data_IF_545127705818
#
_entry.id   IF_545127705818
#
_cell.length_a   1.000
_cell.length_b   1.000
_cell.length_c   1.000
_cell.angle_alpha   90.00
_cell.angle_beta   90.00
_cell.angle_gamma   90.00
#
_symmetry.space_group_name_H-M   'P 1'
#
loop_
_entity.id
_entity.type
_entity.pdbx_description
1 polymer ?
#
# COMPACT_ATOMS: atom_id res chain seq x y z
N UNK A 1 13.04 22.35 2.92
CA UNK A 1 13.05 20.74 2.64
C UNK A 1 11.73 20.39 2.62
N UNK A 2 10.21 20.64 2.88
CA UNK A 2 9.24 20.29 3.07
C UNK A 2 8.78 19.76 1.51
N UNK A 3 9.02 20.20 0.64
CA UNK A 3 8.47 20.06 -1.23
C UNK A 3 8.67 18.67 -1.19
N UNK A 4 10.23 18.46 -0.98
CA UNK A 4 10.48 17.21 -1.55
C UNK A 4 9.57 15.49 -0.61
N UNK A 5 9.46 15.73 0.48
CA UNK A 5 8.84 15.10 1.79
C UNK A 5 7.35 14.57 1.19
N UNK A 6 6.76 15.81 1.04
CA UNK A 6 5.34 15.94 0.46
C UNK A 6 4.63 14.94 -0.79
N UNK A 7 5.85 15.08 -1.57
CA UNK A 7 5.67 14.97 -3.25
C UNK A 7 5.95 12.97 -3.17
N UNK A 8 6.54 12.65 -2.17
CA UNK A 8 7.09 11.45 -2.15
C UNK A 8 5.67 10.75 -1.44
N UNK A 9 5.52 11.48 -0.19
CA UNK A 9 4.51 11.26 0.84
C UNK A 9 2.72 10.75 -0.47
N UNK A 10 2.36 11.54 -1.61
CA UNK A 10 1.17 11.24 -2.75
C UNK A 10 1.66 10.33 -3.64
N UNK A 11 3.13 10.59 -3.91
CA UNK A 11 3.45 9.12 -4.52
C UNK A 11 2.97 7.77 -4.13
N UNK A 12 3.53 7.76 -2.67
CA UNK A 12 3.30 6.33 -2.00
C UNK A 12 1.90 6.08 -2.04
N UNK A 13 0.92 6.91 -1.64
CA UNK A 13 -0.40 7.16 -1.53
C UNK A 13 -1.40 6.62 -2.75
N UNK A 14 -0.32 7.25 -4.08
CA UNK A 14 -1.19 6.88 -5.51
C UNK A 14 -0.50 5.10 -5.81
N UNK A 15 0.52 4.71 -4.98
CA UNK A 15 1.05 3.62 -5.29
C UNK A 15 0.19 2.76 -4.53
N UNK A 16 -0.12 2.68 -2.88
CA UNK A 16 -1.12 2.15 -2.57
C UNK A 16 -2.28 1.77 -3.07
N UNK A 17 -2.98 3.20 -3.61
CA UNK A 17 -4.51 2.98 -4.07
C UNK A 17 -4.19 2.25 -5.39
N UNK A 18 -3.15 2.14 -6.39
CA UNK A 18 -3.07 1.36 -7.56
C UNK A 18 -2.66 -0.38 -7.23
N UNK A 19 -2.32 -0.38 -5.82
CA UNK A 19 -2.13 -1.96 -5.33
C UNK A 19 -3.41 -2.60 -4.64
N UNK A 20 -4.43 -1.89 -4.53
CA UNK A 20 -5.64 -2.04 -3.98
C UNK A 20 -6.77 -2.68 -4.93
N UNK A 21 -5.96 -1.66 -5.95
CA UNK A 21 -6.83 -2.12 -7.74
C UNK A 21 -6.49 -3.18 -7.89
N UNK A 22 -5.49 -3.59 -7.80
CA UNK A 22 -4.66 -4.83 -8.18
C UNK A 22 -5.21 -6.03 -7.70
N UNK A 23 -5.01 -5.90 -6.23
CA UNK A 23 -5.58 -6.88 -5.25
C UNK A 23 -7.26 -7.45 -5.67
N UNK A 24 -8.19 -6.14 -5.83
CA UNK A 24 -9.15 -6.49 -6.49
C UNK A 24 -9.22 -7.46 -7.47
N UNK A 25 -8.79 -6.76 -8.59
CA UNK A 25 -8.76 -7.63 -10.05
C UNK A 25 -7.93 -9.09 -9.76
N UNK A 26 -7.11 -9.24 -9.07
CA UNK A 26 -6.09 -10.50 -8.57
C UNK A 26 -7.74 -11.56 -7.66
N UNK A 27 -8.21 -10.74 -6.92
CA UNK A 27 -9.46 -11.77 -6.21
C UNK A 27 -10.69 -11.98 -6.99
N UNK A 28 -11.13 -11.06 -8.05
CA UNK A 28 -11.85 -10.92 -9.05
C UNK A 28 -11.05 -12.94 -10.10
N UNK A 29 -10.12 -12.63 -9.99
CA UNK A 29 -9.88 -13.79 -11.22
C UNK A 29 -9.36 -15.56 -10.23
N UNK A 30 -9.28 -15.00 -9.18
CA UNK A 30 -9.37 -16.48 -8.16
C UNK A 30 -10.59 -16.84 -8.03
N UNK A 31 -11.85 -15.72 -7.89
CA UNK A 31 -13.52 -16.25 -7.68
C UNK A 31 -13.92 -16.91 -8.81
N UNK A 32 -13.54 -16.17 -9.74
CA UNK A 32 -13.47 -16.79 -11.35
C UNK A 32 -13.50 -18.40 -11.34
N UNK A 33 -11.89 -18.21 -11.58
CA UNK A 33 -11.34 -19.60 -11.54
C UNK A 33 -11.39 -20.86 -10.56
N UNK A 34 -12.32 -20.35 -9.10
CA UNK A 34 -12.50 -20.75 -7.93
C UNK A 34 -14.19 -21.67 -8.66
N UNK A 35 -15.20 -20.76 -8.87
CA UNK A 35 -16.03 -20.46 -8.89
C UNK A 35 -16.81 -21.19 -10.19
N UNK A 36 -16.76 -20.47 -11.51
CA UNK A 36 -16.98 -20.80 -12.44
C UNK A 36 -16.09 -21.92 -13.27
N UNK A 37 -14.97 -22.67 -12.93
CA UNK A 37 -14.15 -23.49 -13.56
C UNK A 37 -14.32 -24.82 -12.74
N UNK A 38 -14.39 -24.65 -11.57
CA UNK A 38 -14.29 -26.03 -10.58
C UNK A 38 -15.68 -26.88 -10.85
N UNK A 39 -16.77 -26.59 -11.53
CA UNK A 39 -17.90 -27.19 -11.62
C UNK A 39 -18.33 -28.03 -12.99
N UNK A 40 -17.15 -27.83 -13.64
CA UNK A 40 -17.08 -28.18 -15.19
C UNK A 40 -16.11 -28.25 -15.68
N UNK A 41 -15.33 -29.76 -15.32
CA UNK A 41 -14.17 -29.89 -16.20
C UNK A 41 -14.78 -29.83 -17.62
N UNK A 42 -14.06 -29.95 -19.17
CA UNK A 42 -14.94 -30.24 -20.21
C UNK A 42 -15.20 -31.48 -20.26
N UNK A 43 -16.42 -31.88 -20.64
CA UNK A 43 -16.80 -33.34 -21.42
C UNK A 43 -16.12 -33.96 -22.08
N UNK A 44 -15.18 -34.62 -22.09
CA UNK A 44 -14.17 -34.61 -22.79
C UNK A 44 -14.49 -36.31 -23.43
N UNK A 45 -15.52 -36.85 -22.90
CA UNK A 45 -15.64 -38.49 -23.49
C UNK A 45 -14.65 -39.21 -22.41
N UNK A 46 -15.00 -40.61 -23.02
CA UNK A 46 -14.37 -41.79 -22.08
C UNK A 46 -13.11 -42.25 -22.66
N UNK A 47 -12.54 -41.40 -24.04
CA UNK A 47 -11.57 -42.38 -24.48
C UNK A 47 -10.57 -41.83 -24.00
N UNK A 48 -9.26 -42.45 -24.20
CA UNK A 48 -7.64 -42.53 -22.99
C UNK A 48 -7.30 -40.91 -23.35
N UNK A 49 -7.28 -40.47 -24.73
CA UNK A 49 -7.39 -39.16 -24.64
C UNK A 49 -8.13 -38.05 -23.98
N UNK A 50 -9.07 -38.69 -23.98
CA UNK A 50 -10.15 -37.30 -22.86
C UNK A 50 -9.91 -37.39 -21.83
N UNK A 51 -9.38 -38.60 -21.25
CA UNK A 51 -8.67 -39.05 -19.49
C UNK A 51 -7.55 -37.98 -19.40
N UNK A 52 -6.59 -37.94 -20.72
CA UNK A 52 -5.61 -37.42 -20.16
C UNK A 52 -5.44 -35.88 -20.56
N UNK A 53 -6.37 -35.41 -21.35
CA UNK A 53 -6.48 -33.54 -21.51
C UNK A 53 -7.47 -33.33 -20.22
N UNK A 54 -7.76 -34.22 -19.52
CA UNK A 54 -8.83 -33.69 -18.16
C UNK A 54 -8.16 -33.41 -17.28
N UNK A 55 -6.54 -34.30 -17.09
CA UNK A 55 -5.94 -33.88 -16.23
C UNK A 55 -4.82 -33.02 -16.50
N UNK A 56 -4.62 -33.00 -17.76
CA UNK A 56 -3.86 -31.55 -18.18
C UNK A 56 -4.25 -30.25 -18.42
N UNK A 57 -5.52 -30.45 -18.21
CA UNK A 57 -6.83 -29.33 -17.96
C UNK A 57 -6.62 -29.11 -15.82
N UNK A 58 -6.90 -29.40 -15.41
CA UNK A 58 -6.54 -29.99 -13.65
C UNK A 58 -5.31 -28.92 -13.48
N UNK A 59 -4.37 -29.66 -14.31
CA UNK A 59 -2.70 -28.74 -13.83
C UNK A 59 -2.60 -27.80 -14.12
N UNK A 60 -2.89 -27.48 -15.28
CA UNK A 60 -2.70 -26.14 -15.66
C UNK A 60 -4.05 -24.78 -15.15
N UNK A 61 -5.34 -25.74 -14.59
CA UNK A 61 -5.59 -24.96 -13.56
C UNK A 61 -5.39 -24.86 -12.47
N UNK A 62 -4.71 -25.82 -11.82
CA UNK A 62 -4.15 -25.36 -10.32
C UNK A 62 -2.82 -24.48 -10.43
N UNK A 63 -2.00 -24.25 -11.44
CA UNK A 63 -0.96 -23.80 -11.83
C UNK A 63 -1.15 -22.15 -12.19
N UNK A 64 -2.63 -21.79 -12.59
CA UNK A 64 -2.82 -20.77 -12.31
C UNK A 64 -3.41 -20.25 -11.22
N UNK A 65 -4.64 -21.19 -10.24
CA UNK A 65 -4.62 -20.79 -8.89
C UNK A 65 -3.42 -20.28 -8.28
N UNK A 66 -2.39 -21.17 -8.15
CA UNK A 66 -0.98 -21.01 -7.55
C UNK A 66 -0.20 -19.65 -7.58
N UNK A 67 -0.33 -19.17 -8.88
CA UNK A 67 0.39 -18.37 -9.60
C UNK A 67 -0.61 -16.67 -8.86
N UNK A 68 -1.97 -16.70 -9.08
CA UNK A 68 -2.88 -15.65 -8.72
C UNK A 68 -2.82 -15.55 -6.93
N UNK A 69 -2.71 -16.81 -6.28
CA UNK A 69 -2.46 -16.27 -5.09
C UNK A 69 -0.79 -16.13 -4.63
N UNK A 70 -0.04 -15.97 -4.96
CA UNK A 70 0.97 -15.24 -4.88
C UNK A 70 1.72 -14.49 -5.32
N UNK A 71 0.82 -13.78 -6.54
CA UNK A 71 0.55 -12.27 -6.56
C UNK A 71 -0.43 -11.49 -5.41
N UNK A 72 -1.51 -11.84 -5.14
CA UNK A 72 -2.43 -11.68 -3.80
C UNK A 72 -1.31 -11.20 -2.85
N UNK A 73 -0.39 -12.65 -2.01
CA UNK A 73 0.02 -12.61 -1.23
C UNK A 73 1.29 -11.27 -1.64
N UNK A 74 1.92 -11.10 -1.98
CA UNK A 74 2.76 -10.11 -2.99
C UNK A 74 2.59 -8.84 -2.71
N UNK A 75 1.14 -8.71 -3.47
CA UNK A 75 0.32 -7.48 -3.13
C UNK A 75 -0.13 -6.78 -2.08
N UNK A 76 -0.36 -8.04 -0.93
CA UNK A 76 -0.97 -7.73 0.79
C UNK A 76 0.21 -7.07 0.90
N UNK A 77 1.36 -8.18 0.98
CA UNK A 77 2.60 -7.44 1.83
C UNK A 77 3.33 -5.94 1.14
N UNK A 78 3.35 -5.90 -0.36
CA UNK A 78 3.49 -4.38 -0.83
C UNK A 78 2.30 -3.31 0.24
N UNK A 79 1.31 -3.64 0.33
CA UNK A 79 0.85 -3.05 0.93
C UNK A 79 0.65 -2.50 2.16
N UNK A 80 0.77 -3.72 3.06
CA UNK A 80 1.40 -3.67 4.27
C UNK A 80 2.58 -3.10 4.81
N UNK A 81 3.79 -3.07 4.24
CA UNK A 81 4.95 -2.14 3.91
C UNK A 81 4.78 -0.57 3.51
N UNK A 82 3.89 -0.30 2.45
CA UNK A 82 3.80 1.32 2.52
C UNK A 82 2.64 1.66 3.19
N UNK A 83 1.55 1.09 3.98
CA UNK A 83 0.94 1.39 5.04
C UNK A 83 2.03 1.80 6.08
N UNK A 84 2.78 0.98 6.63
CA UNK A 84 4.06 1.54 7.55
C UNK A 84 4.72 2.35 7.13
N UNK A 85 5.67 2.70 6.12
CA UNK A 85 5.93 3.78 5.79
C UNK A 85 5.38 5.09 6.36
N UNK A 86 3.95 4.76 5.59
CA UNK A 86 2.94 6.09 5.71
C UNK A 86 3.13 6.74 6.95
N UNK A 87 2.93 5.59 7.59
CA UNK A 87 2.78 6.19 9.23
C UNK A 87 3.99 6.56 10.12
N UNK A 88 5.26 5.75 9.40
CA UNK A 88 6.53 6.37 10.05
C UNK A 88 6.51 7.54 9.50
N UNK A 89 6.35 7.83 8.52
CA UNK A 89 7.07 9.18 8.05
C UNK A 89 5.50 10.38 8.65
N UNK A 90 4.42 10.30 8.52
CA UNK A 90 3.46 10.93 9.12
C UNK A 90 3.82 11.50 10.87
N UNK A 91 4.27 10.09 11.43
CA UNK A 91 4.47 10.70 12.84
C UNK A 91 5.88 11.23 13.09
N UNK A 92 6.85 10.71 11.86
CA UNK A 92 8.09 11.84 12.03
C UNK A 92 7.40 13.67 11.66
N UNK A 93 6.99 14.00 10.91
CA UNK A 93 6.86 14.86 10.21
C UNK A 93 5.97 15.65 11.15
N UNK A 94 5.07 15.07 12.41
CA UNK A 94 4.21 15.59 13.55
C UNK A 94 5.31 15.91 14.24
N UNK A 95 5.98 15.06 14.96
CA UNK A 95 7.56 15.29 15.78
C UNK A 95 8.04 16.39 15.10
N UNK A 96 8.73 16.50 13.97
CA UNK A 96 9.12 17.93 13.31
C UNK A 96 8.59 18.94 13.74
N UNK A 97 7.51 18.81 13.48
CA UNK A 97 6.59 19.78 13.14
C UNK A 97 6.20 20.57 15.15
N UNK A 98 6.43 19.61 16.06
CA UNK A 98 5.83 19.77 17.25
C UNK A 98 6.96 20.53 17.80
N UNK A 99 8.30 19.88 17.49
CA UNK A 99 9.41 20.26 18.11
C UNK A 99 10.40 21.94 17.44
N UNK A 100 9.82 21.87 16.23
CA UNK A 100 9.88 23.52 15.43
C UNK A 100 9.15 24.68 16.05
N UNK A 101 8.07 24.03 16.56
CA UNK A 101 6.80 25.07 17.27
C UNK A 101 7.23 25.17 18.86
N UNK A 102 7.70 24.46 19.41
CA UNK A 102 8.71 24.28 20.71
C UNK A 102 10.15 25.24 20.35
N UNK A 103 10.65 24.93 19.70
CA UNK A 103 11.87 25.95 19.11
C UNK A 103 11.67 27.47 19.42
N UNK A 104 10.59 27.50 18.11
CA UNK A 104 10.16 29.00 17.50
C UNK A 104 9.40 29.36 19.01
N UNK A 105 8.63 28.78 19.47
CA UNK A 105 7.82 29.44 20.88
C UNK A 105 9.46 30.02 21.60
N UNK A 106 10.74 29.13 22.24
CA UNK A 106 11.78 29.41 22.91
C UNK A 106 12.15 30.41 22.32
N UNK A 107 12.30 30.79 21.22
CA UNK A 107 13.03 31.52 19.93
C UNK A 107 12.17 33.13 20.36
N UNK A 108 11.07 33.15 20.45
CA UNK A 108 10.11 34.06 20.59
C UNK A 108 10.35 34.99 22.19
N UNK A 109 10.41 34.00 22.92
CA UNK A 109 10.43 33.96 23.94
C UNK A 109 11.76 34.83 23.98
N UNK A 110 12.73 34.81 23.40
CA UNK A 110 13.58 34.88 24.16
C UNK A 110 14.33 36.59 23.46
N UNK A 111 13.76 36.77 22.09
CA UNK A 111 13.34 38.14 21.28
C UNK A 111 12.70 38.96 22.61
N UNK A 112 11.43 38.53 22.67
CA UNK A 112 10.63 38.82 23.53
C UNK A 112 11.47 39.70 24.54
N UNK A 113 12.46 38.72 25.30
CA UNK A 113 13.60 38.93 26.76
C UNK A 113 14.32 40.26 26.36
N UNK A 114 14.63 40.38 25.16
CA UNK A 114 16.05 41.23 24.34
C UNK A 114 14.93 42.71 23.60
N UNK A 115 13.72 42.47 23.61
CA UNK A 115 13.40 44.03 23.47
C UNK A 115 13.55 44.67 24.47
N UNK A 116 14.51 45.87 23.97
CA UNK A 116 14.72 47.09 24.71
C UNK A 116 13.81 47.59 25.92
N UNK A 117 13.57 47.85 27.12
CA UNK A 117 12.66 48.81 27.60
C UNK A 117 12.58 49.98 27.83
N UNK A 118 11.20 50.61 26.57
CA UNK A 118 11.30 52.09 26.32
C UNK A 118 11.16 52.49 27.65
N UNK A 119 12.48 53.22 27.86
CA UNK A 119 12.54 54.08 29.37
C UNK A 119 11.54 55.01 29.17
N UNK A 120 10.81 55.67 30.69
CA UNK A 120 9.97 56.42 30.82
C UNK A 120 10.63 57.79 30.05
N UNK A 121 10.19 58.46 28.84
CA UNK A 121 10.75 59.92 29.10
C UNK A 121 10.06 61.31 30.27
N UNK A 122 10.81 61.08 30.68
CA UNK A 122 10.83 62.47 32.11
C UNK A 122 11.18 63.86 31.78
#
# INVERSE_FOLDING_TARGET
>A
MTGRTTVDLMSLEDFHQKLANRLTEAEKALRKLSTEMQCQPPALGSFTDATQNSRRYSEIHQSYLDQVDRLRAAVKAAQSATATILANYRTTEERNAANSADISAVLNGVDDALKPKEAPRV
#
